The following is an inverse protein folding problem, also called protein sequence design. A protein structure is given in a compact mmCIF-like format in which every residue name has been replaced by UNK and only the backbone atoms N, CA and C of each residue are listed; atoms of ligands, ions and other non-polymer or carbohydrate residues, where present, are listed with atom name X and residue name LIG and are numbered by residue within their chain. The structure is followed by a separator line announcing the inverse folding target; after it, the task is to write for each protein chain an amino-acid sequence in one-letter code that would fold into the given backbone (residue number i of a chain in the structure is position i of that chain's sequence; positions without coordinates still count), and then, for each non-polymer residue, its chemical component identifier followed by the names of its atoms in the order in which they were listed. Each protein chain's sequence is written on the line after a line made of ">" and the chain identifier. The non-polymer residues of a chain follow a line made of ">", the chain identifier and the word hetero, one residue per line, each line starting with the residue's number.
data_IF_630044176005
#
_entry.id   IF_630044176005
#
_cell.length_a   1.000
_cell.length_b   1.000
_cell.length_c   1.000
_cell.angle_alpha   90.00
_cell.angle_beta   90.00
_cell.angle_gamma   90.00
#
_symmetry.space_group_name_H-M   'P 1'
#
loop_
_entity.id
_entity.type
_entity.pdbx_description
1 polymer ?
#
# COMPACT_ATOMS: atom_id res chain seq x y z
N UNK A 1 -7.80 3.60 18.79
CA UNK A 1 -7.82 2.03 17.88
C UNK A 1 -6.75 2.54 16.23
N UNK A 2 -8.18 2.79 15.29
CA UNK A 2 -7.78 2.82 14.07
C UNK A 2 -7.41 3.70 13.27
N UNK A 3 -6.63 5.00 14.19
CA UNK A 3 -5.73 5.61 13.48
C UNK A 3 -4.44 5.08 14.15
N UNK A 4 -3.97 4.78 14.67
CA UNK A 4 -3.14 3.33 15.02
C UNK A 4 -2.74 2.60 13.83
N UNK A 5 -3.70 2.08 13.24
CA UNK A 5 -3.57 1.14 11.87
C UNK A 5 -3.17 1.88 10.91
N UNK A 6 -3.84 3.71 10.76
CA UNK A 6 -3.54 4.21 9.59
C UNK A 6 -2.05 4.55 9.27
N UNK A 7 -1.63 4.86 11.18
CA UNK A 7 -0.11 5.31 11.33
C UNK A 7 0.68 4.04 10.60
N UNK A 8 0.86 3.27 11.20
CA UNK A 8 1.66 1.80 10.79
C UNK A 8 1.55 1.67 9.58
N UNK A 9 0.44 1.43 8.93
CA UNK A 9 0.22 1.15 7.43
C UNK A 9 0.59 2.33 6.53
N UNK A 10 0.93 4.03 6.97
CA UNK A 10 1.76 5.01 6.12
C UNK A 10 3.43 4.80 6.15
N UNK A 11 3.59 4.23 7.97
CA UNK A 11 4.94 4.13 7.63
C UNK A 11 5.06 2.88 6.72
N UNK A 12 4.89 1.94 6.79
CA UNK A 12 5.07 0.32 5.93
C UNK A 12 4.94 0.30 4.10
N UNK A 13 3.94 1.79 4.03
CA UNK A 13 3.65 2.25 2.94
C UNK A 13 4.70 3.26 2.45
N UNK A 14 5.33 3.81 3.12
CA UNK A 14 6.54 4.70 2.88
C UNK A 14 8.22 3.71 2.68
N UNK A 15 8.39 3.00 3.92
CA UNK A 15 9.56 2.52 3.58
C UNK A 15 9.24 1.08 2.72
N UNK A 16 8.12 0.59 2.12
CA UNK A 16 8.60 -0.59 1.25
C UNK A 16 8.70 0.20 0.14
N UNK A 17 8.46 1.35 -0.07
CA UNK A 17 8.55 2.19 -1.37
C UNK A 17 10.11 2.57 -1.70
N UNK A 18 10.25 2.84 -0.61
CA UNK A 18 12.25 3.57 -0.41
C UNK A 18 12.87 2.16 -0.68
N UNK A 19 12.88 1.22 -0.19
CA UNK A 19 13.57 -0.22 -0.76
C UNK A 19 13.65 -0.57 -1.47
N UNK A 20 11.96 -0.84 -2.47
CA UNK A 20 11.84 -0.72 -3.80
C UNK A 20 13.11 0.08 -4.61
N UNK A 21 13.04 1.42 -4.52
CA UNK A 21 14.01 2.01 -5.07
C UNK A 21 15.42 1.76 -5.16
N UNK A 22 16.21 1.03 -3.96
CA UNK A 22 17.14 0.75 -4.27
C UNK A 22 17.69 -0.97 -3.95
N UNK A 23 16.57 -1.54 -4.82
CA UNK A 23 16.70 -2.88 -4.72
C UNK A 23 17.16 -3.31 -6.51
N UNK A 24 18.25 -4.31 -6.34
CA UNK A 24 19.16 -4.18 -7.85
C UNK A 24 18.04 -5.56 -9.14
N UNK A 25 17.15 -6.46 -7.69
CA UNK A 25 16.81 -7.51 -8.27
C UNK A 25 15.13 -6.77 -8.75
N UNK A 26 14.50 -7.05 -9.76
CA UNK A 26 13.07 -6.53 -10.08
C UNK A 26 12.17 -7.52 -9.12
N UNK A 27 12.08 -8.86 -9.52
CA UNK A 27 11.60 -9.60 -8.41
C UNK A 27 11.21 -8.56 -7.50
N UNK A 28 12.42 -8.23 -6.75
CA UNK A 28 12.09 -7.73 -5.58
C UNK A 28 11.75 -6.83 -5.27
N UNK A 29 11.85 -5.47 -6.64
CA UNK A 29 11.50 -4.60 -6.56
C UNK A 29 9.65 -4.69 -6.61
N UNK A 30 9.67 -5.41 -7.14
CA UNK A 30 8.07 -5.66 -7.44
C UNK A 30 7.15 -6.42 -6.02
N UNK A 31 7.88 -6.82 -5.56
CA UNK A 31 7.80 -7.59 -4.14
C UNK A 31 7.39 -6.54 -2.88
N UNK A 32 8.26 -5.09 -3.01
CA UNK A 32 8.24 -4.46 -2.14
C UNK A 32 7.07 -3.27 -2.56
N UNK A 33 6.65 -3.37 -3.91
CA UNK A 33 6.12 -2.45 -4.14
C UNK A 33 4.78 -3.29 -4.16
N UNK A 34 4.22 -4.35 -4.24
CA UNK A 34 3.19 -5.14 -3.89
C UNK A 34 3.08 -4.76 -2.58
N UNK A 35 3.80 -4.95 -1.19
CA UNK A 35 3.81 -4.22 0.27
C UNK A 35 3.49 -3.30 0.14
N UNK A 36 3.62 -2.23 -0.26
CA UNK A 36 3.49 -0.44 -0.38
C UNK A 36 1.90 -0.49 -0.77
N UNK A 37 1.60 -0.63 -1.79
CA UNK A 37 0.32 -0.86 -2.14
C UNK A 37 -0.73 -1.43 -1.03
N UNK A 38 -0.24 -2.85 -0.64
CA UNK A 38 -1.28 -3.17 0.30
C UNK A 38 -0.92 -2.31 1.64
N UNK A 39 -0.31 -1.63 2.17
CA UNK A 39 -0.09 -0.67 3.64
C UNK A 39 -0.94 0.78 2.99
N UNK A 40 -0.67 1.20 1.22
CA UNK A 40 -1.57 2.20 1.43
C UNK A 40 -3.01 1.72 1.60
N UNK A 41 -3.71 0.69 1.27
CA UNK A 41 -5.02 0.19 1.26
C UNK A 41 -5.41 -0.05 3.31
N UNK A 42 -4.38 -0.44 4.05
CA UNK A 42 -4.70 -0.82 5.37
C UNK A 42 -4.50 1.17 5.84
N UNK A 43 -3.86 1.84 5.38
CA UNK A 43 -3.55 3.27 6.12
C UNK A 43 -4.84 4.08 5.74
N UNK A 44 -4.92 3.43 4.55
CA UNK A 44 -6.69 4.14 3.68
C UNK A 44 -8.12 3.80 4.94
N UNK A 45 -8.00 2.34 5.21
CA UNK A 45 -9.25 1.93 6.01
C UNK A 45 -8.88 2.78 7.45
N UNK A 46 -7.79 2.63 8.15
CA UNK A 46 -6.86 3.15 9.21
C UNK A 46 -7.42 4.39 9.26
N UNK A 47 -7.83 5.25 8.41
CA UNK A 47 -8.77 6.27 8.57
C UNK A 47 -10.36 6.54 9.41
N UNK A 48 -10.75 5.09 8.97
CA UNK A 48 -12.12 5.26 9.43
C UNK A 48 -13.28 4.92 8.41
N UNK A 49 -14.44 4.88 8.22
CA UNK A 49 -15.32 4.85 7.81
C UNK A 49 -15.20 5.92 6.33
N UNK A 50 -14.58 6.23 6.37
CA UNK A 50 -14.19 7.77 5.21
C UNK A 50 -13.35 7.15 4.22
N UNK A 51 -12.33 6.45 4.64
CA UNK A 51 -11.38 5.98 4.01
C UNK A 51 -11.55 4.33 3.36
N UNK A 52 -12.65 3.99 3.54
CA UNK A 52 -13.49 2.76 2.54
C UNK A 52 -13.37 2.88 1.22
N UNK A 53 -14.03 4.12 0.72
CA UNK A 53 -14.29 4.62 -0.71
C UNK A 53 -12.65 4.53 -1.08
N UNK A 54 -11.64 5.07 -0.54
CA UNK A 54 -10.21 5.11 -0.83
C UNK A 54 -9.22 3.97 -1.43
N UNK A 55 -9.68 3.01 -0.01
CA UNK A 55 -9.16 2.28 -0.22
C UNK A 55 -9.98 0.79 -1.16
N UNK A 56 -11.17 1.16 -1.23
CA UNK A 56 -11.86 0.61 -2.39
C UNK A 56 -11.37 0.66 -4.33
N UNK A 57 -11.20 2.32 -4.32
CA UNK A 57 -10.73 2.82 -5.67
C UNK A 57 -9.41 2.41 -5.78
N UNK A 58 -8.62 2.06 -4.43
CA UNK A 58 -6.76 1.84 -4.72
C UNK A 58 -7.31 0.32 -5.33
N UNK A 59 -8.14 -0.70 -4.10
CA UNK A 59 -7.76 -2.31 -5.11
C UNK A 59 -8.22 -1.99 -6.33
N UNK A 60 -9.38 -1.41 -6.63
CA UNK A 60 -9.61 -2.02 -7.83
C UNK A 60 -8.65 -1.80 -9.14
N UNK A 61 -8.00 -0.32 -8.95
CA UNK A 61 -6.96 0.28 -9.75
C UNK A 61 -6.19 -0.84 -9.90
N UNK A 62 -5.42 -1.03 -8.80
CA UNK A 62 -4.28 -1.60 -8.52
C UNK A 62 -4.18 -3.18 -9.03
N UNK A 63 -5.25 -3.76 -8.70
CA UNK A 63 -5.45 -5.28 -9.23
C UNK A 63 -5.85 -5.03 -10.84
N UNK A 64 -6.54 -3.83 -11.20
CA UNK A 64 -6.85 -4.15 -12.89
C UNK A 64 -4.72 -3.55 -13.44
N UNK A 65 -4.54 -3.16 -13.02
CA UNK A 65 -3.00 -2.82 -13.67
C UNK A 65 -2.18 -3.67 -13.49
N UNK A 66 -2.49 -4.59 -12.37
CA UNK A 66 -1.15 -6.26 -11.98
C UNK A 66 -2.34 -7.21 -12.78
N UNK A 67 -3.07 -6.83 -13.32
CA UNK A 67 -3.72 -7.97 -14.14
C UNK A 67 -3.42 -8.07 -15.77
N UNK A 68 -2.51 -6.99 -16.36
CA UNK A 68 -2.12 -6.63 -17.37
C UNK A 68 -0.86 -7.35 -17.58
#
# INVERSE_FOLDING_TARGET
>A
ALHVVAIIGAITLLLAAFLALVQDDIKKVLAYSTISQLAYMVAALGVGSDGYPAAMFHLFTDAFFKAL
#
